data_IF_888232472463
#
_entry.id   IF_888232472463
#
_cell.length_a   1.000
_cell.length_b   1.000
_cell.length_c   1.000
_cell.angle_alpha   90.00
_cell.angle_beta   90.00
_cell.angle_gamma   90.00
#
_symmetry.space_group_name_H-M   'P 1'
#
loop_
_entity.id
_entity.type
_entity.pdbx_description
1 polymer ?
#
# COMPACT_ATOMS: atom_id res chain seq x y z
N UNK A 1 25.50 -48.15 -17.45
CA UNK A 1 24.87 -47.90 -15.83
C UNK A 1 24.95 -45.62 -15.67
N UNK A 2 23.71 -45.33 -15.40
CA UNK A 2 23.00 -43.95 -15.52
C UNK A 2 24.13 -43.37 -14.28
N UNK A 3 24.52 -42.55 -14.07
CA UNK A 3 25.39 -42.25 -13.03
C UNK A 3 24.18 -41.04 -12.41
N UNK A 4 23.38 -41.85 -11.23
CA UNK A 4 22.43 -41.10 -10.60
C UNK A 4 23.30 -40.19 -9.54
N UNK A 5 24.25 -40.27 -9.56
CA UNK A 5 24.77 -39.00 -8.63
C UNK A 5 25.32 -37.53 -9.03
N UNK A 6 25.24 -37.30 -10.52
CA UNK A 6 25.65 -36.10 -11.00
C UNK A 6 23.82 -35.11 -11.02
N UNK A 7 23.02 -35.73 -11.45
CA UNK A 7 21.33 -35.10 -11.08
C UNK A 7 21.41 -35.06 -9.96
N UNK A 8 21.69 -35.49 -8.83
CA UNK A 8 21.30 -34.84 -7.52
C UNK A 8 21.44 -34.01 -7.03
N UNK A 9 23.35 -33.72 -7.02
CA UNK A 9 23.97 -32.20 -6.91
C UNK A 9 23.71 -31.10 -7.85
N UNK A 10 23.25 -31.62 -9.29
CA UNK A 10 23.11 -30.12 -9.62
C UNK A 10 21.15 -29.33 -8.77
N UNK A 11 20.11 -30.36 -8.68
CA UNK A 11 19.24 -30.03 -8.15
C UNK A 11 19.14 -29.36 -6.74
N UNK A 12 20.25 -29.82 -5.97
CA UNK A 12 20.45 -29.46 -4.80
C UNK A 12 21.29 -27.70 -5.35
N UNK A 13 22.31 -27.75 -5.80
CA UNK A 13 22.92 -26.66 -6.12
C UNK A 13 21.53 -25.12 -6.68
N UNK A 14 20.85 -25.99 -7.58
CA UNK A 14 19.66 -24.56 -8.38
C UNK A 14 18.79 -24.44 -6.78
N UNK A 15 18.42 -24.97 -6.19
CA UNK A 15 17.38 -25.11 -5.11
C UNK A 15 17.76 -24.03 -3.82
N UNK A 16 19.63 -24.25 -3.57
CA UNK A 16 20.05 -23.40 -2.71
C UNK A 16 19.96 -21.88 -3.39
N UNK A 17 20.39 -21.83 -4.58
CA UNK A 17 20.67 -20.69 -5.75
C UNK A 17 19.07 -19.78 -5.29
N UNK A 18 18.76 -20.49 -5.53
CA UNK A 18 17.03 -20.28 -5.91
C UNK A 18 16.54 -19.68 -3.98
N UNK A 19 16.63 -20.34 -3.07
CA UNK A 19 16.45 -20.30 -1.77
C UNK A 19 17.27 -18.61 -1.13
N UNK A 20 18.74 -18.47 -1.78
CA UNK A 20 19.68 -17.37 -1.53
C UNK A 20 19.00 -15.97 -2.05
N UNK A 21 18.52 -16.27 -3.50
CA UNK A 21 18.26 -15.20 -4.03
C UNK A 21 16.28 -14.81 -3.76
N UNK A 22 15.68 -15.82 -2.96
CA UNK A 22 14.68 -15.12 -2.31
C UNK A 22 15.02 -14.84 -1.19
N UNK A 23 15.57 -15.06 -0.78
CA UNK A 23 16.33 -14.83 1.00
C UNK A 23 16.52 -13.09 0.77
N UNK A 24 17.19 -12.83 -0.27
CA UNK A 24 18.02 -11.78 -0.52
C UNK A 24 16.88 -10.62 -0.88
N UNK A 25 15.95 -11.23 -1.90
CA UNK A 25 14.45 -10.31 -2.29
C UNK A 25 13.82 -10.10 -1.02
N UNK A 26 13.46 -10.87 0.06
CA UNK A 26 12.85 -10.47 1.01
C UNK A 26 13.32 -9.57 1.65
N UNK A 27 14.96 -9.61 2.33
CA UNK A 27 15.44 -8.60 2.64
C UNK A 27 15.27 -7.49 2.23
N UNK A 28 15.36 -6.88 0.70
CA UNK A 28 15.50 -5.75 0.35
C UNK A 28 13.77 -5.57 0.01
N UNK A 29 12.67 -5.97 0.59
CA UNK A 29 11.52 -5.61 0.15
C UNK A 29 11.16 -5.30 2.04
N UNK A 30 12.26 -5.95 3.23
CA UNK A 30 11.88 -5.34 4.38
C UNK A 30 12.40 -4.11 4.46
N UNK A 31 13.32 -3.58 4.08
CA UNK A 31 14.13 -2.68 3.67
C UNK A 31 13.69 -1.45 2.86
N UNK A 32 12.98 -1.73 1.68
CA UNK A 32 11.87 -1.33 1.61
C UNK A 32 10.65 -0.24 2.18
N UNK A 33 9.83 -1.56 2.71
CA UNK A 33 9.14 -0.91 3.42
C UNK A 33 8.89 -0.31 4.70
N UNK A 34 10.65 -0.42 5.47
CA UNK A 34 10.66 0.37 6.38
C UNK A 34 11.35 1.75 6.30
N UNK A 35 11.46 2.05 4.67
CA UNK A 35 11.85 3.68 4.51
C UNK A 35 10.47 4.21 3.68
N UNK A 36 9.31 3.48 3.50
CA UNK A 36 8.13 3.39 2.82
C UNK A 36 6.92 4.07 3.83
N UNK A 37 7.54 3.34 5.12
CA UNK A 37 6.65 3.50 6.75
C UNK A 37 7.40 5.04 6.80
N UNK A 38 8.01 4.89 6.87
CA UNK A 38 8.95 6.18 7.67
C UNK A 38 7.96 7.51 6.90
N UNK A 39 9.02 7.50 5.61
CA UNK A 39 7.89 8.44 4.84
C UNK A 39 6.32 8.99 4.90
N UNK A 40 5.52 7.97 5.10
CA UNK A 40 4.56 7.91 5.08
C UNK A 40 4.06 8.37 6.48
N UNK A 41 4.44 7.75 7.50
CA UNK A 41 4.64 8.41 9.00
C UNK A 41 4.91 10.03 8.84
N UNK A 42 5.97 10.24 8.00
CA UNK A 42 6.56 12.17 8.06
C UNK A 42 5.49 12.81 7.51
N UNK A 43 4.47 12.22 6.22
CA UNK A 43 3.76 12.45 5.17
C UNK A 43 2.50 13.17 6.21
N UNK A 44 2.27 12.14 6.81
CA UNK A 44 1.01 12.12 7.71
C UNK A 44 0.82 13.43 8.94
N UNK A 45 2.17 13.01 9.61
CA UNK A 45 2.82 14.25 10.61
C UNK A 45 2.77 15.71 10.08
N UNK A 46 3.05 15.89 8.98
CA UNK A 46 3.24 17.40 7.84
C UNK A 46 1.96 17.56 7.94
N UNK A 47 0.79 16.75 7.18
CA UNK A 47 -0.44 17.12 6.69
C UNK A 47 -1.11 17.46 8.35
N UNK A 48 -0.87 16.27 9.29
CA UNK A 48 -1.69 16.59 10.55
C UNK A 48 -1.02 18.57 11.16
N UNK A 49 0.24 19.00 11.27
CA UNK A 49 0.74 19.92 11.06
C UNK A 49 -0.34 21.24 10.05
N UNK A 50 -0.23 20.81 9.47
CA UNK A 50 -0.96 22.19 8.13
C UNK A 50 -2.42 21.83 8.65
N UNK A 51 -3.14 20.88 8.75
CA UNK A 51 -5.13 21.03 8.92
C UNK A 51 -5.04 21.44 10.51
N UNK A 52 -4.18 21.30 11.21
CA UNK A 52 -4.07 21.87 12.80
C UNK A 52 -5.21 20.46 13.46
N UNK A 53 -5.35 19.23 12.89
CA UNK A 53 -6.04 17.94 13.81
C UNK A 53 -5.75 16.72 13.30
N UNK A 54 -5.10 15.82 14.37
CA UNK A 54 -5.07 14.44 13.86
C UNK A 54 -5.57 13.54 13.12
N UNK A 55 -5.68 12.33 13.41
CA UNK A 55 -6.74 11.43 13.39
C UNK A 55 -7.47 10.49 14.15
N UNK A 56 -8.47 9.63 14.31
CA UNK A 56 -8.85 8.39 14.85
C UNK A 56 -9.54 7.44 14.48
N UNK A 57 -9.37 6.35 14.80
CA UNK A 57 -10.01 5.39 13.93
C UNK A 57 -10.99 4.75 14.65
N UNK A 58 -12.02 4.55 13.36
CA UNK A 58 -13.66 4.12 13.29
C UNK A 58 -13.92 3.20 12.47
N UNK A 59 -14.89 1.90 12.94
CA UNK A 59 -15.05 0.74 12.19
C UNK A 59 -16.11 1.81 11.15
N UNK A 60 -17.18 3.03 11.58
CA UNK A 60 -17.95 3.75 11.04
C UNK A 60 -17.51 4.74 10.44
N UNK A 61 -15.91 4.98 9.77
CA UNK A 61 -15.87 6.24 9.46
C UNK A 61 -16.04 6.13 7.80
N UNK A 62 -16.23 7.99 7.63
CA UNK A 62 -17.15 8.12 6.32
C UNK A 62 -16.27 7.02 4.99
N UNK A 63 -17.09 6.89 4.45
CA UNK A 63 -17.01 5.33 2.87
C UNK A 63 -17.22 6.53 1.99
N UNK A 64 -17.84 7.34 2.03
CA UNK A 64 -18.17 8.05 0.66
C UNK A 64 -17.74 9.35 0.43
N UNK A 65 -17.34 10.24 -0.56
CA UNK A 65 -16.64 11.44 -0.53
C UNK A 65 -17.49 12.59 0.40
N UNK A 66 -18.70 12.47 0.08
CA UNK A 66 -19.61 13.41 0.66
C UNK A 66 -19.24 13.17 1.91
N UNK A 67 -19.64 11.88 2.88
CA UNK A 67 -19.67 11.98 3.89
C UNK A 67 -17.69 12.49 4.87
N UNK A 68 -16.90 12.07 3.72
CA UNK A 68 -14.95 12.20 4.07
C UNK A 68 -15.76 14.53 4.45
N UNK A 69 -15.85 14.78 2.98
CA UNK A 69 -15.64 16.35 3.11
C UNK A 69 -16.42 16.79 4.53
N UNK A 70 -17.47 16.09 4.37
CA UNK A 70 -18.58 16.70 6.10
C UNK A 70 -17.76 16.52 6.93
N UNK A 71 -16.66 15.50 7.58
CA UNK A 71 -15.84 15.23 8.48
C UNK A 71 -14.64 15.98 8.09
N UNK A 72 -14.27 16.38 7.32
CA UNK A 72 -12.79 16.91 7.61
C UNK A 72 -13.17 18.74 7.74
N UNK A 73 -14.59 19.05 7.74
CA UNK A 73 -15.28 20.35 8.07
C UNK A 73 -15.23 20.33 9.14
N UNK A 74 -15.87 19.42 9.79
CA UNK A 74 -16.13 19.85 11.16
C UNK A 74 -15.08 19.31 12.19
N UNK A 75 -13.85 18.46 11.28
CA UNK A 75 -12.54 18.51 12.41
C UNK A 75 -11.91 19.86 11.72
N UNK A 76 -12.04 20.37 10.87
CA UNK A 76 -10.94 21.75 10.76
C UNK A 76 -12.03 22.72 11.53
N UNK A 77 -13.07 22.84 11.41
CA UNK A 77 -13.90 23.66 12.52
C UNK A 77 -13.64 23.54 14.11
N UNK A 78 -13.51 22.87 14.58
CA UNK A 78 -13.17 22.23 15.98
C UNK A 78 -11.95 21.48 16.54
N UNK A 79 -11.46 21.20 15.70
CA UNK A 79 -10.11 20.29 15.99
C UNK A 79 -10.19 18.90 16.58
N UNK A 80 -11.44 18.61 15.98
CA UNK A 80 -11.30 17.37 16.52
C UNK A 80 -10.72 16.41 15.13
N UNK A 81 -10.39 15.09 15.42
CA UNK A 81 -9.90 14.34 14.92
C UNK A 81 -10.37 13.47 13.45
N UNK A 82 -9.79 13.77 12.79
CA UNK A 82 -10.77 13.09 11.62
C UNK A 82 -10.96 11.65 11.60
N UNK A 83 -12.08 10.87 12.01
CA UNK A 83 -12.47 9.59 12.12
C UNK A 83 -12.15 9.07 10.58
N UNK A 84 -11.16 7.96 10.94
CA UNK A 84 -10.66 6.92 9.31
C UNK A 84 -10.79 5.35 10.07
N UNK A 85 -11.32 4.67 8.88
CA UNK A 85 -11.43 3.66 8.93
C UNK A 85 -10.21 2.56 9.45
N UNK A 86 -10.38 2.10 10.63
CA UNK A 86 -10.05 0.76 11.19
C UNK A 86 -9.78 -0.65 10.46
N UNK A 87 -10.66 -0.65 9.48
CA UNK A 87 -10.82 -2.31 8.79
C UNK A 87 -9.73 -2.55 7.96
N UNK A 88 -9.45 -3.58 7.11
CA UNK A 88 -8.60 -3.85 6.36
C UNK A 88 -7.20 -3.59 6.73
N UNK A 89 -6.49 -3.46 8.32
CA UNK A 89 -5.37 -2.82 8.46
C UNK A 89 -4.83 -3.91 9.17
N UNK A 90 -4.65 -5.15 8.81
CA UNK A 90 -4.14 -6.43 10.12
C UNK A 90 -3.27 -6.63 9.41
N UNK A 91 -2.98 -7.28 7.96
CA UNK A 91 -2.33 -7.61 7.29
C UNK A 91 -1.35 -6.38 6.01
N UNK A 92 -0.46 -5.61 6.61
CA UNK A 92 0.12 -4.49 5.82
C UNK A 92 1.14 -4.80 5.33
N UNK A 93 1.99 -4.50 4.07
CA UNK A 93 3.34 -4.19 4.11
C UNK A 93 4.31 -3.48 4.78
N UNK A 94 3.71 -2.00 5.51
CA UNK A 94 4.78 -1.67 6.58
C UNK A 94 5.00 -2.65 7.55
N UNK A 95 5.93 -1.80 8.06
CA UNK A 95 6.53 -2.46 9.45
C UNK A 95 5.74 -2.57 10.67
N UNK A 96 4.08 -1.49 10.76
CA UNK A 96 3.63 -1.75 11.53
C UNK A 96 2.21 -1.70 11.06
N UNK A 97 1.18 -2.07 11.75
CA UNK A 97 -0.33 -1.43 10.95
C UNK A 97 -0.88 -0.09 11.39
N UNK A 98 0.28 0.35 12.23
CA UNK A 98 -0.14 1.97 12.64
C UNK A 98 0.26 2.92 11.14
N UNK A 99 1.32 2.21 10.47
CA UNK A 99 1.62 3.24 9.00
C UNK A 99 0.58 2.97 8.11
N UNK A 100 -0.49 1.92 7.99
CA UNK A 100 -1.41 2.00 6.97
C UNK A 100 -2.68 2.89 7.51
N UNK A 101 -2.61 3.13 8.86
CA UNK A 101 -4.00 4.64 9.33
C UNK A 101 -3.13 5.66 9.11
N UNK A 102 -2.00 5.49 9.04
CA UNK A 102 -1.40 7.12 8.57
C UNK A 102 -1.11 7.47 7.65
N UNK A 103 -1.07 6.32 6.51
CA UNK A 103 -1.53 6.66 5.39
C UNK A 103 -2.80 7.04 4.74
N UNK A 104 -4.08 6.13 5.46
CA UNK A 104 -4.75 6.21 5.08
C UNK A 104 -5.55 7.61 5.60
N UNK A 105 -5.05 8.66 6.89
CA UNK A 105 -5.34 9.90 7.07
C UNK A 105 -4.86 11.04 5.83
N UNK A 106 -3.13 10.12 5.46
CA UNK A 106 -2.58 11.21 4.74
C UNK A 106 -3.31 11.25 3.60
N UNK A 107 -4.22 9.89 2.91
CA UNK A 107 -4.91 9.83 1.29
C UNK A 107 -6.08 10.78 1.72
N UNK A 108 -6.68 10.30 2.78
CA UNK A 108 -8.27 10.42 3.02
C UNK A 108 -8.62 12.61 2.93
N UNK A 109 -7.40 13.07 3.62
CA UNK A 109 -6.77 14.50 3.45
C UNK A 109 -6.69 15.14 2.13
N UNK A 110 -6.00 14.75 1.67
CA UNK A 110 -5.70 14.88 0.20
C UNK A 110 -6.95 14.37 -1.57
N UNK A 111 -8.09 13.47 -1.11
CA UNK A 111 -8.93 13.36 -1.23
C UNK A 111 -9.86 14.84 -1.16
N UNK A 112 -10.11 15.39 0.12
CA UNK A 112 -10.66 16.93 0.00
C UNK A 112 -10.05 17.86 -0.22
N UNK A 113 -8.25 17.77 -0.02
CA UNK A 113 -7.65 19.00 -0.61
C UNK A 113 -7.75 18.96 -2.20
N UNK A 114 -7.55 17.84 -2.79
CA UNK A 114 -7.74 17.75 -4.41
C UNK A 114 -8.73 17.83 -5.18
N UNK A 115 -9.89 17.67 -4.43
CA UNK A 115 -11.18 17.79 -4.95
C UNK A 115 -11.87 16.54 -5.68
N UNK A 116 -11.07 15.52 -4.90
CA UNK A 116 -11.29 14.09 -5.72
C UNK A 116 -11.89 13.06 -5.06
N UNK A 117 -12.67 12.67 -5.54
CA UNK A 117 -14.08 11.10 -5.14
C UNK A 117 -13.35 10.28 -4.83
N UNK A 118 -14.19 9.20 -4.79
CA UNK A 118 -13.58 7.48 -4.43
C UNK A 118 -14.14 6.73 -5.77
N UNK A 119 -14.34 7.61 -7.20
CA UNK A 119 -14.46 6.87 -8.58
C UNK A 119 -12.97 6.13 -8.57
N UNK A 120 -12.99 5.87 -9.55
CA UNK A 120 -11.52 4.99 -9.84
C UNK A 120 -10.44 6.22 -10.71
N UNK A 121 -11.22 7.08 -11.37
CA UNK A 121 -10.80 7.78 -12.29
C UNK A 121 -9.86 8.52 -11.31
N UNK A 122 -10.90 9.22 -10.04
CA UNK A 122 -9.85 10.24 -8.74
C UNK A 122 -9.43 9.24 -8.31
N UNK A 123 -9.65 7.95 -7.93
CA UNK A 123 -8.27 7.24 -7.16
C UNK A 123 -7.05 6.74 -8.01
N UNK A 124 -6.78 6.57 -9.05
CA UNK A 124 -5.58 6.76 -10.02
C UNK A 124 -4.99 8.10 -10.01
N UNK A 125 -5.50 9.18 -10.20
CA UNK A 125 -5.16 10.68 -9.94
C UNK A 125 -4.74 11.00 -8.38
N UNK A 126 -5.32 10.41 -7.47
CA UNK A 126 -4.60 10.71 -6.65
C UNK A 126 -3.61 9.56 -6.15
N UNK A 127 -3.36 8.60 -6.37
CA UNK A 127 -2.26 7.64 -6.25
C UNK A 127 -0.96 8.14 -7.52
N UNK A 128 -1.22 8.62 -8.35
CA UNK A 128 -0.14 9.46 -9.32
C UNK A 128 0.34 10.59 -8.03
N UNK A 129 -0.80 11.11 -8.01
CA UNK A 129 -0.06 12.40 -6.75
C UNK A 129 0.81 12.00 -6.07
N UNK A 130 0.15 10.91 -4.60
CA UNK A 130 1.07 10.28 -3.69
C UNK A 130 2.64 9.47 -4.01
N UNK A 131 2.90 9.39 -5.04
CA UNK A 131 4.07 8.50 -6.32
C UNK A 131 4.50 9.83 -6.17
N UNK A 132 4.30 10.89 -6.86
CA UNK A 132 4.74 12.24 -7.24
C UNK A 132 5.04 12.87 -5.58
N UNK A 133 4.76 12.52 -4.54
CA UNK A 133 5.18 13.40 -3.26
C UNK A 133 6.64 12.27 -3.01
N UNK A 134 6.17 11.08 -3.37
CA UNK A 134 7.38 9.80 -2.69
C UNK A 134 8.61 10.21 -3.45
N UNK A 135 8.34 10.93 -5.24
CA UNK A 135 9.28 10.53 -6.11
C UNK A 135 10.63 11.87 -5.71
N UNK A 136 9.75 13.06 -4.86
CA UNK A 136 10.02 14.53 -4.62
C UNK A 136 10.72 14.48 -3.54
N UNK A 137 10.67 12.96 -2.36
CA UNK A 137 11.37 12.22 -1.79
C UNK A 137 12.87 11.84 -2.00
N UNK A 138 12.67 11.96 -3.29
CA UNK A 138 14.15 11.14 -3.96
C UNK A 138 14.05 9.73 -4.23
N UNK A 139 12.94 8.88 -4.11
CA UNK A 139 12.06 7.32 -4.01
C UNK A 139 11.71 7.87 -5.64
N UNK A 140 12.52 7.46 -6.90
CA UNK A 140 12.56 7.66 -7.90
C UNK A 140 11.76 6.33 -8.31
N UNK A 141 10.88 6.72 -9.67
CA UNK A 141 9.71 5.28 -10.67
C UNK A 141 10.82 4.10 -10.37
N UNK A 142 10.15 2.96 -10.46
CA UNK A 142 10.71 1.86 -10.16
C UNK A 142 11.90 1.27 -9.21
N UNK A 143 11.96 2.14 -8.24
CA UNK A 143 12.38 1.48 -7.23
C UNK A 143 12.01 0.55 -6.20
N UNK A 144 12.68 -0.09 -5.48
CA UNK A 144 11.40 -0.80 -4.35
C UNK A 144 10.30 -0.28 -3.64
N UNK A 145 10.80 0.76 -3.01
CA UNK A 145 9.94 1.80 -2.34
C UNK A 145 8.55 2.21 -3.00
N UNK A 146 8.99 2.97 -4.29
CA UNK A 146 7.82 3.52 -5.07
C UNK A 146 7.11 2.57 -5.97
N UNK A 147 7.32 1.10 -6.10
CA UNK A 147 6.90 -0.04 -6.52
C UNK A 147 6.13 -0.58 -5.07
N UNK A 148 6.15 -0.63 -3.85
CA UNK A 148 5.17 -1.20 -3.11
C UNK A 148 4.36 0.12 -3.04
N UNK A 149 4.54 1.25 -2.91
CA UNK A 149 3.31 2.41 -2.47
C UNK A 149 2.41 2.17 -4.01
N UNK A 150 3.18 2.23 -5.11
CA UNK A 150 2.06 2.16 -6.33
C UNK A 150 1.32 0.57 -6.38
N UNK A 151 1.47 -0.41 -6.14
CA UNK A 151 1.19 -1.79 -5.65
C UNK A 151 -0.22 -1.31 -4.48
N UNK A 152 0.33 -0.76 -3.61
CA UNK A 152 -0.69 -0.69 -2.48
C UNK A 152 -1.84 0.66 -3.08
N UNK A 153 -1.62 1.73 -3.26
CA UNK A 153 -2.33 3.11 -4.12
C UNK A 153 -3.02 2.14 -5.28
N UNK A 154 -2.25 2.07 -6.04
CA UNK A 154 -2.73 1.64 -7.65
C UNK A 154 -3.53 0.19 -7.77
N UNK A 155 -2.94 -0.17 -7.07
CA UNK A 155 -3.13 -1.66 -7.17
C UNK A 155 -4.49 -2.21 -6.66
N UNK A 156 -4.80 -1.34 -5.16
CA UNK A 156 -5.77 -1.52 -4.36
C UNK A 156 -6.91 -0.83 -5.38
N UNK A 157 -6.65 0.01 -5.90
CA UNK A 157 -7.98 0.68 -6.36
C UNK A 157 -8.49 0.09 -7.59
N UNK A 158 -7.43 -0.74 -8.53
CA UNK A 158 -7.99 -1.67 -9.22
C UNK A 158 -8.66 -2.80 -9.02
N UNK A 159 -8.48 -3.39 -7.66
CA UNK A 159 -8.59 -4.75 -7.03
C UNK A 159 -10.31 -4.00 -6.77
N UNK A 160 -10.31 -3.08 -5.81
CA UNK A 160 -11.85 -2.46 -5.84
C UNK A 160 -12.94 -2.37 -6.89
N UNK A 161 -12.40 -1.64 -8.46
CA UNK A 161 -13.03 -1.05 -9.21
C UNK A 161 -13.44 -2.83 -9.83
N UNK A 162 -12.53 -3.68 -9.95
CA UNK A 162 -12.98 -4.56 -10.79
C UNK A 162 -13.48 -6.43 -10.00
N UNK A 163 -13.24 -5.81 -8.31
CA UNK A 163 -13.64 -7.12 -7.81
C UNK A 163 -14.25 -6.29 -6.53
N UNK A 164 -14.64 -5.18 -6.67
CA UNK A 164 -15.71 -4.48 -5.13
C UNK A 164 -15.18 -5.14 -3.60
N UNK A 165 -13.95 -4.86 -3.50
CA UNK A 165 -13.25 -5.47 -2.40
C UNK A 165 -12.04 -4.93 -2.28
N UNK A 166 -11.49 -5.44 -1.12
CA UNK A 166 -10.24 -4.98 -0.75
C UNK A 166 -8.94 -6.13 -0.89
N UNK A 167 -7.89 -6.49 -1.38
CA UNK A 167 -7.11 -7.38 -1.24
C UNK A 167 -7.52 -8.29 0.18
N UNK A 168 -7.93 -9.44 0.13
CA UNK A 168 -7.60 -10.75 1.16
C UNK A 168 -6.42 -10.40 2.17
N UNK A 169 -5.01 -10.05 2.03
CA UNK A 169 -3.83 -9.66 2.27
C UNK A 169 -3.24 -8.54 1.69
N UNK A 170 -3.43 -7.03 1.83
CA UNK A 170 -2.36 -6.22 1.34
C UNK A 170 -1.27 -7.01 1.39
N UNK A 171 -0.41 -7.16 2.56
CA UNK A 171 1.20 -7.93 2.68
C UNK A 171 1.41 -8.57 1.30
N UNK A 172 0.72 -9.67 1.29
CA UNK A 172 0.55 -11.01 0.25
C UNK A 172 0.33 -10.65 -1.31
N UNK A 173 -0.87 -9.35 -1.25
CA UNK A 173 -0.77 -8.65 -2.76
C UNK A 173 -0.01 -7.70 -3.29
N UNK A 174 0.63 -6.94 -2.07
CA UNK A 174 1.56 -5.33 -2.42
C UNK A 174 2.91 -6.67 -3.08
N UNK A 175 3.38 -7.55 -1.96
CA UNK A 175 4.92 -8.64 -2.02
C UNK A 175 4.56 -9.43 -3.34
N UNK A 176 3.05 -9.88 -4.01
CA UNK A 176 2.89 -10.48 -5.08
C UNK A 176 3.32 -9.32 -6.39
N UNK A 177 2.78 -8.07 -6.17
CA UNK A 177 2.54 -6.93 -7.21
C UNK A 177 4.51 -6.68 -7.66
N UNK A 178 4.90 -6.71 -6.71
CA UNK A 178 6.62 -6.21 -6.69
C UNK A 178 7.71 -7.74 -6.98
N UNK A 179 7.24 -8.93 -6.87
CA UNK A 179 8.19 -10.11 -7.24
C UNK A 179 7.26 -10.26 -8.52
N UNK A 180 6.66 -10.92 -8.93
CA UNK A 180 5.81 -11.19 -9.97
C UNK A 180 5.75 -9.96 -11.23
N UNK A 181 6.00 -8.56 -11.17
CA UNK A 181 5.36 -7.69 -11.82
C UNK A 181 4.26 -7.42 -11.35
N UNK A 182 3.49 -6.07 -11.59
CA UNK A 182 2.44 -5.27 -10.98
C UNK A 182 1.02 -6.10 -11.80
N UNK A 183 1.39 -6.33 -13.09
CA UNK A 183 0.07 -7.05 -13.82
C UNK A 183 -0.01 -8.65 -13.01
N UNK A 184 0.99 -8.82 -12.86
CA UNK A 184 1.16 -10.53 -12.55
C UNK A 184 0.60 -10.38 -11.20
N UNK A 185 1.37 -10.08 -10.25
CA UNK A 185 0.14 -9.67 -8.68
C UNK A 185 -1.10 -9.26 -8.71
N UNK A 186 -1.59 -8.54 -9.64
CA UNK A 186 -3.42 -8.07 -9.75
C UNK A 186 -3.95 -9.11 -10.43
N UNK A 187 -3.59 -9.60 -11.34
CA UNK A 187 -4.26 -10.64 -12.10
C UNK A 187 -4.39 -11.79 -10.85
N UNK A 188 -3.71 -12.24 -10.31
CA UNK A 188 -3.06 -13.06 -8.91
C UNK A 188 -4.69 -13.30 -8.01
N UNK A 189 -4.58 -11.95 -7.88
CA UNK A 189 -5.49 -11.39 -6.43
C UNK A 189 -6.88 -11.57 -7.04
N UNK A 190 -7.00 -11.03 -8.55
CA UNK A 190 -8.13 -10.55 -8.93
C UNK A 190 -8.39 -12.21 -9.14
N UNK A 191 -7.83 -13.17 -9.12
CA UNK A 191 -8.35 -14.19 -9.70
C UNK A 191 -8.81 -15.29 -8.81
N UNK A 192 -7.54 -15.40 -7.73
CA UNK A 192 -7.51 -16.30 -6.62
C UNK A 192 -7.70 -16.01 -5.04
N UNK A 193 -8.21 -14.67 -5.76
CA UNK A 193 -9.11 -14.07 -3.75
C UNK A 193 -10.18 -14.44 -3.49
N UNK A 194 -10.26 -15.79 -3.32
CA UNK A 194 -11.12 -16.42 -2.76
C UNK A 194 -10.95 -17.52 -1.39
N UNK A 195 -10.98 -17.08 0.16
CA UNK A 195 -11.01 -18.12 1.17
C UNK A 195 -10.12 -18.73 0.86
#
# INVERSE_FOLDING_TARGET
>A
MPNHHSTDMHRSVLAATRALHASRLSDQIAEAAAKLSDFIEEMAHATADEVGFGYVLRSNAPSTYPALVAAYKHSLTTGAPLPISSENSDAVIYTKSDVNFALRFWHDINHVRHGLSFDLVDELELSLWHLGELEKAGHQPGSLVWRLLHADLTGQAYVQAFARRFPFDQRRFVTGCVTAGFDGGLLHELRNGTS
#
